data_IF_122004207366
#
_entry.id   IF_122004207366
#
_cell.length_a   1.000
_cell.length_b   1.000
_cell.length_c   1.000
_cell.angle_alpha   90.00
_cell.angle_beta   90.00
_cell.angle_gamma   90.00
#
_symmetry.space_group_name_H-M   'P 1'
#
loop_
_entity.id
_entity.type
_entity.pdbx_description
1 polymer ?
#
# COMPACT_ATOMS: atom_id res chain seq x y z
N UNK A 1 30.38 -37.20 -19.46
CA UNK A 1 30.03 -35.92 -20.23
C UNK A 1 28.71 -35.45 -19.83
N UNK A 2 27.87 -36.60 -19.76
CA UNK A 2 26.47 -36.57 -20.11
C UNK A 2 25.43 -35.78 -18.46
N UNK A 3 26.06 -36.28 -17.31
CA UNK A 3 25.26 -36.08 -15.97
C UNK A 3 25.20 -34.56 -15.15
N UNK A 4 26.01 -33.76 -15.71
CA UNK A 4 26.45 -32.42 -14.79
C UNK A 4 25.79 -31.36 -15.54
N UNK A 5 24.28 -31.21 -16.40
CA UNK A 5 23.70 -30.40 -16.70
C UNK A 5 22.40 -30.26 -15.52
N UNK A 6 22.08 -31.63 -15.76
CA UNK A 6 20.13 -31.51 -14.71
C UNK A 6 20.55 -30.48 -13.08
N UNK A 7 21.11 -30.05 -12.78
CA UNK A 7 21.53 -29.95 -11.39
C UNK A 7 21.40 -28.10 -11.07
N UNK A 8 20.72 -27.29 -11.72
CA UNK A 8 20.89 -26.27 -11.69
C UNK A 8 19.20 -25.26 -12.25
N UNK A 9 19.00 -25.75 -12.09
CA UNK A 9 17.53 -25.82 -12.76
C UNK A 9 16.16 -25.33 -11.10
N UNK A 10 16.76 -26.02 -10.12
CA UNK A 10 16.17 -26.48 -8.95
C UNK A 10 15.96 -25.27 -7.83
N UNK A 11 16.64 -24.18 -7.95
CA UNK A 11 16.81 -23.01 -7.09
C UNK A 11 15.86 -21.53 -7.04
N UNK A 12 14.76 -21.89 -8.41
CA UNK A 12 14.13 -20.42 -8.16
C UNK A 12 13.11 -20.84 -7.24
N UNK A 13 12.99 -21.62 -5.95
CA UNK A 13 12.16 -21.63 -5.13
C UNK A 13 11.97 -20.06 -4.42
N UNK A 14 11.10 -19.23 -4.96
CA UNK A 14 10.27 -18.47 -3.86
C UNK A 14 10.20 -17.94 -2.86
N UNK A 15 11.36 -16.51 -2.48
CA UNK A 15 11.51 -16.36 -1.14
C UNK A 15 10.28 -15.82 -0.73
N UNK A 16 8.79 -16.58 -0.69
CA UNK A 16 8.05 -15.86 0.02
C UNK A 16 8.38 -15.51 1.56
N UNK A 17 8.05 -14.13 1.45
CA UNK A 17 8.02 -13.50 2.52
C UNK A 17 6.94 -14.16 3.72
N UNK A 18 7.88 -15.07 4.88
CA UNK A 18 6.67 -15.52 5.41
C UNK A 18 6.31 -14.17 6.34
N UNK A 19 6.84 -13.17 6.32
CA UNK A 19 6.41 -11.75 7.65
C UNK A 19 5.49 -10.99 6.95
N UNK A 20 5.13 -11.45 5.75
CA UNK A 20 3.63 -10.57 5.31
C UNK A 20 2.66 -11.21 5.31
N UNK A 21 1.47 -10.48 6.53
CA UNK A 21 0.33 -11.35 6.29
C UNK A 21 -0.59 -10.98 5.31
N UNK A 22 -0.71 -9.11 5.04
CA UNK A 22 -1.44 -8.81 4.04
C UNK A 22 -0.79 -8.11 2.94
N UNK A 23 -0.94 -8.01 2.25
CA UNK A 23 -0.25 -7.07 0.46
C UNK A 23 -1.29 -7.33 -0.59
N UNK A 24 -2.24 -5.49 -0.66
CA UNK A 24 -3.13 -5.23 -1.84
C UNK A 24 -2.97 -3.97 -2.69
N UNK A 25 -3.29 -4.62 -3.49
CA UNK A 25 -3.30 -2.32 -4.29
C UNK A 25 -4.91 -2.61 -4.66
N UNK A 26 -4.98 -1.25 -4.86
CA UNK A 26 -6.72 -1.20 -5.39
C UNK A 26 -6.28 -0.42 -6.98
N UNK A 27 -6.58 -0.20 -7.52
CA UNK A 27 -6.44 0.43 -8.84
C UNK A 27 -7.43 1.36 -9.06
N UNK A 28 -7.28 2.87 -9.56
CA UNK A 28 -8.10 4.24 -9.60
C UNK A 28 -8.39 4.60 -10.81
N UNK A 29 -9.42 4.91 -10.95
CA UNK A 29 -10.00 5.37 -12.44
C UNK A 29 -9.18 6.35 -13.26
N UNK A 30 -8.49 6.19 -14.82
CA UNK A 30 -7.76 6.96 -15.47
C UNK A 30 -7.97 8.70 -15.25
N UNK A 31 -9.28 8.60 -14.98
CA UNK A 31 -9.91 10.03 -15.07
C UNK A 31 -9.62 10.71 -13.85
N UNK A 32 -8.94 10.00 -12.79
CA UNK A 32 -8.62 10.85 -11.71
C UNK A 32 -9.20 10.18 -10.48
N UNK A 33 -8.80 9.98 -9.27
CA UNK A 33 -9.66 9.84 -7.85
C UNK A 33 -10.32 10.68 -7.28
N UNK A 34 -11.58 10.44 -7.66
CA UNK A 34 -12.61 10.95 -6.79
C UNK A 34 -12.42 11.51 -4.98
N UNK A 35 -12.81 12.79 -4.18
CA UNK A 35 -12.56 12.76 -2.96
C UNK A 35 -13.76 12.16 -2.07
N UNK A 36 -14.47 12.32 -2.81
CA UNK A 36 -16.02 11.38 -1.74
C UNK A 36 -15.75 9.95 -1.79
N UNK A 37 -14.35 9.25 -2.57
CA UNK A 37 -14.24 7.91 -3.24
C UNK A 37 -13.14 7.29 -1.58
N UNK A 38 -13.48 6.27 -1.04
CA UNK A 38 -12.78 6.16 0.16
C UNK A 38 -12.36 4.57 -0.42
N UNK A 39 -11.23 4.22 -0.65
CA UNK A 39 -10.70 2.83 -0.92
C UNK A 39 -10.77 2.52 -0.01
N UNK A 40 -11.45 0.97 0.35
CA UNK A 40 -11.65 -0.26 1.67
C UNK A 40 -10.85 -1.35 1.20
N UNK A 41 -10.31 -1.64 1.88
CA UNK A 41 -9.53 -3.24 2.04
C UNK A 41 -9.84 -4.11 3.27
N UNK A 42 -10.33 -5.36 2.71
CA UNK A 42 -10.83 -6.26 3.82
C UNK A 42 -9.82 -6.89 3.41
N UNK A 43 -9.01 -7.06 5.36
CA UNK A 43 -7.58 -7.67 5.93
C UNK A 43 -8.01 -8.49 6.52
N UNK A 44 -7.91 -9.78 6.18
CA UNK A 44 -8.26 -10.96 6.76
C UNK A 44 -7.23 -11.47 8.22
N UNK A 45 -6.67 -11.22 9.13
CA UNK A 45 -5.94 -11.70 9.98
C UNK A 45 -6.52 -12.92 10.68
N UNK A 46 -5.45 -13.85 10.40
CA UNK A 46 -5.23 -14.88 11.19
C UNK A 46 -4.64 -15.31 12.73
N UNK A 47 -3.82 -14.50 13.15
CA UNK A 47 -2.81 -14.92 13.82
C UNK A 47 -3.27 -13.81 15.05
N UNK A 48 -3.19 -14.36 16.28
CA UNK A 48 -3.52 -13.59 17.49
C UNK A 48 -2.17 -12.31 17.57
N UNK A 49 -1.23 -11.83 17.05
CA UNK A 49 -0.42 -11.13 17.47
C UNK A 49 -0.93 -9.48 17.93
N UNK A 50 -0.14 -9.17 18.69
CA UNK A 50 -0.61 -7.39 19.03
C UNK A 50 -0.65 -6.68 18.48
N UNK A 51 0.70 -6.68 17.56
CA UNK A 51 1.01 -5.67 16.88
C UNK A 51 1.39 -5.54 15.56
N UNK A 52 1.20 -5.17 14.33
CA UNK A 52 1.66 -5.41 12.70
C UNK A 52 2.63 -4.07 12.29
N UNK A 53 3.16 -4.07 11.62
CA UNK A 53 3.89 -3.21 10.74
C UNK A 53 3.00 -2.41 9.90
N UNK A 54 2.30 -1.41 9.22
CA UNK A 54 1.69 -1.12 8.38
C UNK A 54 2.20 -0.31 7.52
N UNK A 55 2.22 -0.76 5.88
CA UNK A 55 2.82 0.89 5.18
C UNK A 55 1.39 0.79 3.76
N UNK A 56 2.11 1.97 3.56
CA UNK A 56 1.18 2.29 2.28
C UNK A 56 1.35 2.31 1.32
N UNK A 57 1.40 2.22 -0.08
CA UNK A 57 2.52 1.89 -1.07
C UNK A 57 1.60 3.10 -1.93
N UNK A 58 2.25 3.50 -3.22
CA UNK A 58 1.41 4.15 -3.86
C UNK A 58 2.27 4.06 -5.53
N UNK A 59 1.83 3.86 -6.65
CA UNK A 59 1.79 4.03 -7.89
C UNK A 59 1.34 5.18 -8.57
N UNK A 60 2.29 5.87 -8.87
CA UNK A 60 1.85 7.73 -9.38
C UNK A 60 2.30 7.12 -10.99
N UNK A 61 1.78 8.10 -11.56
CA UNK A 61 2.07 8.71 -13.15
C UNK A 61 3.17 10.00 -12.88
N UNK A 62 3.53 10.21 -14.05
CA UNK A 62 4.55 11.37 -14.47
C UNK A 62 3.88 12.68 -14.31
N UNK A 63 2.14 12.74 -14.57
CA UNK A 63 1.20 13.87 -14.72
C UNK A 63 0.36 13.70 -12.92
N UNK A 64 1.37 13.02 -12.10
CA UNK A 64 0.89 14.26 -10.87
C UNK A 64 1.20 15.00 -10.74
N UNK A 65 0.17 15.98 -10.07
CA UNK A 65 0.63 17.26 -9.90
C UNK A 65 1.56 18.14 -8.54
N UNK A 66 1.79 17.10 -7.58
CA UNK A 66 2.07 17.40 -6.34
C UNK A 66 3.42 16.60 -5.94
N UNK A 67 4.16 16.94 -5.39
CA UNK A 67 5.53 16.45 -4.73
C UNK A 67 5.03 15.28 -3.58
N UNK A 68 4.14 15.85 -2.80
CA UNK A 68 3.93 14.60 -1.46
C UNK A 68 2.44 14.49 -1.83
N UNK A 69 1.99 12.95 -1.49
CA UNK A 69 0.29 12.66 -1.24
C UNK A 69 -0.19 12.49 0.50
N UNK A 70 -0.96 13.29 0.77
CA UNK A 70 -1.19 13.09 2.32
C UNK A 70 -2.34 12.03 1.95
N UNK A 71 -2.19 10.94 2.70
CA UNK A 71 -3.41 10.12 2.73
C UNK A 71 -3.78 9.89 4.08
N UNK A 72 -5.35 9.92 4.25
CA UNK A 72 -5.91 9.64 5.52
C UNK A 72 -6.08 8.35 5.82
N UNK A 73 -5.67 7.61 6.92
CA UNK A 73 -5.68 5.51 6.94
C UNK A 73 -6.86 5.67 8.46
N UNK A 74 -7.58 4.84 8.02
CA UNK A 74 -8.22 4.51 9.18
C UNK A 74 -8.67 2.63 9.29
N UNK A 75 -9.13 2.03 10.58
CA UNK A 75 -9.66 0.69 10.35
C UNK A 75 -10.45 -0.06 11.81
N UNK A 76 -11.28 -0.90 10.96
CA UNK A 76 -12.52 -1.09 12.06
C UNK A 76 -12.48 -2.76 11.86
N UNK A 77 -12.44 -3.60 12.87
CA UNK A 77 -13.02 -4.72 13.30
C UNK A 77 -14.66 -4.43 13.03
N UNK A 78 -15.18 -5.92 11.89
CA UNK A 78 -16.45 -5.73 11.82
C UNK A 78 -17.51 -4.88 13.15
N UNK A 79 -18.53 -4.09 12.73
CA UNK A 79 -19.20 -3.55 13.66
C UNK A 79 -18.70 -2.91 14.90
N UNK A 80 -17.33 -2.60 14.61
CA UNK A 80 -17.02 -2.01 16.00
C UNK A 80 -16.15 -0.69 15.78
N UNK A 81 -16.12 -0.12 16.75
CA UNK A 81 -15.72 1.28 16.74
C UNK A 81 -14.21 1.75 15.54
N UNK A 82 -14.51 2.72 15.01
CA UNK A 82 -13.07 3.21 14.08
C UNK A 82 -11.62 3.01 15.26
N UNK A 83 -10.59 2.78 14.44
CA UNK A 83 -9.59 3.46 14.76
C UNK A 83 -9.61 4.86 14.86
N UNK A 84 -8.65 5.62 15.93
CA UNK A 84 -8.32 6.84 15.15
C UNK A 84 -8.13 7.20 13.62
N UNK A 85 -8.46 8.30 12.95
CA UNK A 85 -7.93 8.40 11.48
C UNK A 85 -6.49 9.28 11.92
N UNK A 86 -5.51 8.50 11.27
CA UNK A 86 -4.27 9.16 10.84
C UNK A 86 -3.86 9.74 9.68
N UNK A 87 -3.13 10.62 9.41
CA UNK A 87 -2.41 10.87 8.56
C UNK A 87 -1.31 10.77 7.92
N UNK A 88 -0.90 10.23 6.98
CA UNK A 88 0.36 9.91 6.09
C UNK A 88 1.04 10.41 5.13
N UNK A 89 1.53 11.45 5.35
CA UNK A 89 2.29 12.29 3.97
C UNK A 89 3.42 10.77 2.93
N UNK A 90 3.11 10.91 1.79
CA UNK A 90 4.10 10.38 1.01
C UNK A 90 4.72 11.46 0.43
N UNK A 91 6.11 11.82 0.25
CA UNK A 91 6.76 12.04 -0.64
C UNK A 91 7.07 11.68 -1.81
N UNK A 92 6.48 11.52 -2.79
CA UNK A 92 6.69 11.29 -4.48
C UNK A 92 7.84 11.83 -5.30
N UNK A 93 8.27 12.98 -5.30
CA UNK A 93 9.05 13.64 -5.33
C UNK A 93 10.18 14.47 -4.52
N UNK A 94 11.62 15.03 -5.09
CA UNK A 94 11.93 15.44 -4.12
C UNK A 94 12.08 17.14 -4.73
N UNK A 95 12.72 17.98 -4.18
CA UNK A 95 12.31 19.32 -4.46
C UNK A 95 12.68 20.27 -5.72
N UNK A 96 13.06 19.58 -6.94
CA UNK A 96 13.54 19.59 -8.01
C UNK A 96 12.44 18.91 -9.19
N UNK A 97 11.76 18.23 -8.45
CA UNK A 97 10.32 17.75 -8.85
C UNK A 97 10.75 16.03 -9.89
N UNK A 98 12.06 15.42 -9.15
CA UNK A 98 12.20 14.06 -9.67
C UNK A 98 11.39 13.00 -8.90
N UNK A 99 10.89 12.31 -9.32
CA UNK A 99 10.32 11.08 -9.17
C UNK A 99 11.27 10.17 -7.85
N UNK A 100 11.32 10.09 -6.65
CA UNK A 100 11.62 9.07 -5.60
C UNK A 100 11.81 7.66 -6.00
N UNK A 101 10.57 7.48 -6.10
CA UNK A 101 9.87 5.89 -6.44
C UNK A 101 10.69 4.96 -7.65
N UNK A 102 10.51 3.54 -7.43
CA UNK A 102 11.26 2.96 -8.59
C UNK A 102 10.40 2.82 -9.62
N UNK A 103 10.89 3.32 -10.91
CA UNK A 103 10.47 3.58 -12.34
C UNK A 103 9.92 2.17 -12.67
N UNK A 104 8.72 1.78 -13.36
CA UNK A 104 8.72 0.67 -14.73
C UNK A 104 6.97 1.05 -15.11
N UNK A 105 7.13 1.00 -16.73
CA UNK A 105 6.22 1.06 -17.54
C UNK A 105 5.26 2.67 -17.56
N UNK A 106 6.06 3.38 -17.05
CA UNK A 106 5.32 4.49 -16.59
C UNK A 106 4.92 5.06 -15.50
N UNK A 107 4.90 4.06 -14.69
CA UNK A 107 4.66 4.55 -13.21
C UNK A 107 6.06 4.37 -12.19
N UNK A 108 5.70 4.80 -11.15
CA UNK A 108 6.56 5.26 -10.19
C UNK A 108 5.89 4.70 -8.27
N UNK A 109 6.83 4.05 -7.86
CA UNK A 109 6.09 3.05 -6.62
C UNK A 109 7.04 3.39 -5.42
N UNK A 110 6.06 4.06 -4.69
CA UNK A 110 7.10 4.26 -3.56
C UNK A 110 5.98 4.01 -2.38
N UNK A 111 6.80 3.40 -1.10
CA UNK A 111 6.22 2.81 -0.28
C UNK A 111 6.78 3.97 1.02
N UNK A 112 5.79 4.06 2.41
CA UNK A 112 5.84 4.62 3.19
C UNK A 112 5.52 3.69 4.81
N UNK A 113 6.09 3.83 5.81
CA UNK A 113 5.96 3.29 6.69
C UNK A 113 4.33 4.24 7.72
N UNK A 114 2.93 3.50 7.74
CA UNK A 114 2.20 3.99 8.75
C UNK A 114 2.17 3.79 9.93
N UNK A 115 2.99 3.39 10.46
CA UNK A 115 3.39 2.81 12.00
C UNK A 115 2.97 1.45 12.06
N UNK A 116 2.44 1.06 13.40
CA UNK A 116 2.15 -0.63 13.51
C UNK A 116 0.44 -0.35 13.83
N UNK A 117 -0.14 -1.40 13.76
CA UNK A 117 -1.34 -1.89 13.93
C UNK A 117 -1.66 -2.50 14.90
N UNK A 118 -2.70 -2.24 15.56
CA UNK A 118 -2.75 -2.95 17.07
C UNK A 118 -3.98 -3.94 16.67
N UNK A 119 -3.91 -5.39 16.47
CA UNK A 119 -4.76 -6.33 16.17
C UNK A 119 -4.76 -7.71 17.40
N UNK A 120 -5.73 -7.01 18.06
CA UNK A 120 -5.68 -7.80 19.65
C UNK A 120 -6.77 -9.50 19.25
N UNK A 121 -7.06 -9.88 18.11
CA UNK A 121 -7.90 -11.03 17.63
C UNK A 121 -7.98 -11.27 16.84
N UNK A 122 -7.93 -12.76 15.89
CA UNK A 122 -7.95 -12.78 14.41
C UNK A 122 -9.53 -12.80 14.09
N UNK A 123 -9.67 -12.02 12.83
CA UNK A 123 -10.32 -11.47 11.90
C UNK A 123 -10.61 -10.91 10.72
N UNK A 124 -11.36 -10.38 10.27
CA UNK A 124 -11.45 -9.31 8.94
C UNK A 124 -11.65 -8.07 9.50
N UNK A 125 -10.61 -7.01 9.19
CA UNK A 125 -10.42 -5.86 9.82
C UNK A 125 -10.55 -4.97 8.14
N UNK A 126 -11.74 -4.11 8.26
CA UNK A 126 -11.76 -2.84 6.86
C UNK A 126 -10.78 -1.65 7.67
N UNK A 127 -9.60 -1.63 6.22
CA UNK A 127 -8.72 -0.60 6.18
C UNK A 127 -9.78 0.30 5.10
N UNK A 128 -9.22 1.75 5.60
CA UNK A 128 -10.31 3.00 5.02
C UNK A 128 -9.04 3.86 4.62
N UNK A 129 -8.91 4.10 3.38
CA UNK A 129 -7.75 5.11 3.08
C UNK A 129 -8.72 6.25 1.74
N UNK A 130 -8.31 7.37 2.40
CA UNK A 130 -8.89 8.33 1.28
C UNK A 130 -7.11 9.52 1.39
N UNK A 131 -7.07 10.51 0.24
CA UNK A 131 -6.50 11.33 0.25
C UNK A 131 -7.44 12.69 0.75
N UNK A 132 -6.20 13.76 1.61
CA UNK A 132 -6.78 14.83 2.01
C UNK A 132 -6.58 16.20 1.25
N UNK A 133 -6.19 15.92 0.28
CA UNK A 133 -5.71 17.45 -0.67
C UNK A 133 -7.08 18.41 -1.04
N UNK A 134 -7.01 19.49 -1.34
CA UNK A 134 -8.43 20.03 -1.89
C UNK A 134 -9.22 19.83 -3.37
N UNK A 135 -8.35 18.60 -3.74
CA UNK A 135 -9.07 18.49 -5.24
C UNK A 135 -10.36 17.80 -5.46
N UNK A 136 -11.31 18.25 -6.23
CA UNK A 136 -12.35 17.52 -6.50
C UNK A 136 -12.31 16.07 -6.91
N UNK A 137 -11.42 15.54 -7.75
CA UNK A 137 -10.71 14.59 -8.53
C UNK A 137 -9.08 14.86 -8.65
N UNK A 138 -8.10 13.95 -7.77
CA UNK A 138 -7.18 13.64 -7.86
C UNK A 138 -6.45 12.80 -9.20
N UNK A 139 -5.23 14.08 -10.13
CA UNK A 139 -4.88 13.20 -11.39
C UNK A 139 -3.67 12.11 -10.77
N UNK A 140 -3.11 11.41 -11.73
CA UNK A 140 -1.73 10.94 -11.83
C UNK A 140 -1.43 9.72 -10.67
N UNK A 141 -2.72 9.12 -9.93
CA UNK A 141 -2.46 8.06 -9.12
C UNK A 141 -2.88 6.75 -9.49
N UNK A 142 -2.26 5.80 -9.94
CA UNK A 142 -2.51 4.81 -10.53
C UNK A 142 -3.55 3.75 -9.48
N UNK A 143 -2.68 3.27 -8.27
CA UNK A 143 -2.77 2.01 -7.13
C UNK A 143 -2.49 3.13 -6.03
N UNK A 144 -3.32 2.60 -5.03
CA UNK A 144 -3.12 2.72 -3.53
C UNK A 144 -2.86 1.18 -3.08
N UNK A 145 -1.84 1.06 -2.47
CA UNK A 145 -1.70 -0.26 -1.55
C UNK A 145 -1.30 -0.25 -0.25
N UNK A 146 -1.65 -1.45 0.40
CA UNK A 146 -1.36 -1.12 1.57
C UNK A 146 -0.85 -3.17 2.13
N UNK A 147 -0.17 -2.63 3.04
CA UNK A 147 0.86 -4.36 3.13
C UNK A 147 1.29 -3.93 4.59
N UNK A 148 0.51 -5.43 5.63
CA UNK A 148 0.81 -5.65 6.82
C UNK A 148 1.85 -7.05 7.00
N UNK A 149 3.06 -6.17 7.69
CA UNK A 149 3.55 -7.49 8.46
C UNK A 149 3.68 -7.60 9.83
N UNK A 150 4.55 -9.28 9.88
CA UNK A 150 4.33 -9.37 11.70
C UNK A 150 5.92 -8.38 12.28
#
# INVERSE_FOLDING_TARGET
>A
LKGIILLFVASLLSACDKQTVYHSFQSLPTEGWLREDTLSFDVKVTDSLTYYKLSLEVRNRSNYPYQNLPLSICYTIADSIPSPTDTIQLILADKEGIWKGDGWGGLYQTAVSAGSVQIGKPGTYLFKVAYTLPDERLQGINDIGIKLKR
#
